data_IF_878381735210
#
_entry.id   IF_878381735210
#
_cell.length_a   1.000
_cell.length_b   1.000
_cell.length_c   1.000
_cell.angle_alpha   90.00
_cell.angle_beta   90.00
_cell.angle_gamma   90.00
#
_symmetry.space_group_name_H-M   'P 1'
#
loop_
_entity.id
_entity.type
_entity.pdbx_description
1 polymer ?
#
# COMPACT_ATOMS: atom_id res chain seq x y z
N UNK A 1 14.46 -2.01 37.24
CA UNK A 1 14.24 -0.61 36.23
C UNK A 1 12.18 -1.57 36.00
N UNK A 2 11.46 -0.81 36.56
CA UNK A 2 10.62 -1.49 36.71
C UNK A 2 9.82 -1.53 34.86
N UNK A 3 9.09 -2.27 34.37
CA UNK A 3 8.67 -2.79 33.11
C UNK A 3 7.32 -1.91 33.34
N UNK A 4 7.03 -0.77 32.44
CA UNK A 4 5.66 -0.44 32.61
C UNK A 4 4.81 -0.92 31.75
N UNK A 5 3.80 -1.71 32.48
CA UNK A 5 2.09 -2.62 32.39
C UNK A 5 1.58 -1.83 31.01
N UNK A 6 2.05 -2.07 29.85
CA UNK A 6 1.31 -1.35 28.81
C UNK A 6 -0.48 -1.24 29.25
N UNK A 7 -1.40 -0.44 29.48
CA UNK A 7 -2.92 -0.97 30.33
C UNK A 7 -3.21 -1.93 29.25
N UNK A 8 -3.57 -3.30 29.45
CA UNK A 8 -3.89 -3.94 28.49
C UNK A 8 -5.48 -3.95 27.95
N UNK A 9 -6.12 -3.06 28.66
CA UNK A 9 -7.68 -2.65 28.37
C UNK A 9 -7.41 -1.32 26.56
N UNK A 10 -6.57 -0.43 26.91
CA UNK A 10 -5.66 0.53 25.66
C UNK A 10 -5.43 -0.57 24.24
N UNK A 11 -4.85 -1.89 25.04
CA UNK A 11 -4.84 -2.40 23.87
C UNK A 11 -5.65 -3.75 22.87
N UNK A 12 -6.76 -3.58 24.21
CA UNK A 12 -7.51 -4.55 24.07
C UNK A 12 -8.46 -3.55 22.68
N UNK A 13 -8.89 -2.10 23.14
CA UNK A 13 -9.75 -1.43 22.91
C UNK A 13 -9.34 -0.94 21.11
N UNK A 14 -7.81 -1.05 21.40
CA UNK A 14 -7.39 -1.02 19.64
C UNK A 14 -7.41 -2.34 18.65
N UNK A 15 -7.47 -3.16 19.08
CA UNK A 15 -7.50 -4.58 18.73
C UNK A 15 -8.71 -4.72 18.16
N UNK A 16 -9.85 -4.61 19.06
CA UNK A 16 -11.38 -4.65 18.13
C UNK A 16 -11.29 -3.49 17.39
N UNK A 17 -10.71 -2.39 17.42
CA UNK A 17 -11.00 -1.23 16.79
C UNK A 17 -10.45 -1.47 15.36
N UNK A 18 -9.27 -2.34 15.15
CA UNK A 18 -9.30 -2.57 13.86
C UNK A 18 -9.71 -3.88 13.07
N UNK A 19 -10.22 -5.20 14.01
CA UNK A 19 -11.22 -5.97 13.38
C UNK A 19 -13.03 -5.44 12.89
N UNK A 20 -13.07 -4.54 13.60
CA UNK A 20 -14.39 -3.98 13.17
C UNK A 20 -14.04 -2.53 12.26
N UNK A 21 -12.83 -2.57 12.34
CA UNK A 21 -12.54 -1.60 10.84
C UNK A 21 -12.33 -1.57 9.50
N UNK A 22 -11.48 -3.19 9.29
CA UNK A 22 -11.59 -3.90 8.51
C UNK A 22 -13.40 -4.77 7.65
N UNK A 23 -13.85 -5.22 9.15
CA UNK A 23 -14.93 -4.97 8.61
C UNK A 23 -15.75 -4.01 8.02
N UNK A 24 -15.79 -2.82 8.70
CA UNK A 24 -16.19 -1.47 8.41
C UNK A 24 -15.84 -1.08 6.99
N UNK A 25 -14.57 -1.14 6.56
CA UNK A 25 -14.00 -0.82 4.72
C UNK A 25 -15.05 -1.79 3.94
N UNK A 26 -15.08 -2.95 4.42
CA UNK A 26 -16.00 -3.81 3.97
C UNK A 26 -17.44 -3.24 3.67
N UNK A 27 -18.39 -2.75 4.71
CA UNK A 27 -19.56 -2.12 4.99
C UNK A 27 -19.37 -1.04 3.92
N UNK A 28 -18.82 0.13 4.24
CA UNK A 28 -18.10 1.17 3.74
C UNK A 28 -18.49 0.51 1.67
N UNK A 29 -17.55 0.05 1.72
CA UNK A 29 -17.91 -0.42 0.11
C UNK A 29 -19.25 -0.53 -0.22
N UNK A 30 -19.60 -1.21 0.77
CA UNK A 30 -21.07 -1.84 0.44
C UNK A 30 -22.01 -0.60 0.20
N UNK A 31 -22.27 0.21 0.79
CA UNK A 31 -23.19 1.13 1.67
C UNK A 31 -22.52 2.26 0.61
N UNK A 32 -21.55 2.45 -0.23
CA UNK A 32 -21.09 3.43 -0.92
C UNK A 32 -20.52 4.88 0.05
N UNK A 33 -20.07 4.89 0.96
CA UNK A 33 -20.00 5.98 1.65
C UNK A 33 -18.40 5.96 1.93
N UNK A 34 -17.61 6.00 1.01
CA UNK A 34 -15.91 6.26 0.77
C UNK A 34 -15.84 7.59 1.45
N UNK A 35 -15.74 8.64 1.01
CA UNK A 35 -15.73 9.57 2.16
C UNK A 35 -15.44 9.81 3.08
N UNK A 36 -16.37 8.91 4.31
CA UNK A 36 -16.85 8.70 5.19
C UNK A 36 -15.67 8.28 6.36
N UNK A 37 -15.65 6.63 5.05
CA UNK A 37 -14.19 5.47 5.67
C UNK A 37 -12.79 6.20 5.08
N UNK A 38 -12.46 6.90 4.33
CA UNK A 38 -11.56 8.00 4.12
C UNK A 38 -11.14 8.71 5.30
N UNK A 39 -12.07 9.79 5.49
CA UNK A 39 -12.08 10.40 6.47
C UNK A 39 -11.67 9.82 8.00
N UNK A 40 -12.03 8.72 7.95
CA UNK A 40 -12.12 8.00 9.34
C UNK A 40 -10.69 7.50 9.80
N UNK A 41 -10.07 6.74 8.60
CA UNK A 41 -8.78 6.22 8.54
C UNK A 41 -7.97 7.71 8.25
N UNK A 42 -7.93 8.53 7.85
CA UNK A 42 -6.70 9.74 7.69
C UNK A 42 -6.81 10.05 9.17
N UNK A 43 -8.33 10.78 9.72
CA UNK A 43 -7.88 11.20 11.17
C UNK A 43 -7.61 9.97 12.40
N UNK A 44 -7.15 9.04 11.82
CA UNK A 44 -6.67 7.76 12.52
C UNK A 44 -5.10 8.43 13.00
N UNK A 45 -4.44 8.33 11.11
CA UNK A 45 -3.01 8.74 10.99
C UNK A 45 -3.03 9.67 11.49
N UNK A 46 -3.57 10.97 11.82
CA UNK A 46 -2.92 11.93 12.28
C UNK A 46 -3.01 12.14 13.75
N UNK A 47 -3.49 11.89 13.93
CA UNK A 47 -3.47 11.73 15.44
C UNK A 47 -2.73 10.81 16.07
N UNK A 48 -2.31 9.52 15.54
CA UNK A 48 -1.01 9.11 16.04
C UNK A 48 -0.01 9.73 15.60
N UNK A 49 0.04 10.10 14.51
CA UNK A 49 1.57 11.86 14.34
C UNK A 49 1.68 12.27 15.47
N UNK A 50 0.71 12.90 16.04
CA UNK A 50 0.71 14.10 17.02
C UNK A 50 1.00 13.09 18.41
N UNK A 51 0.80 12.17 18.63
CA UNK A 51 1.05 11.42 19.90
C UNK A 51 2.37 10.27 20.09
N UNK A 52 3.30 11.27 20.66
CA UNK A 52 4.70 11.27 20.47
C UNK A 52 5.21 9.81 21.61
N UNK A 53 4.04 9.47 22.03
CA UNK A 53 3.96 8.10 22.62
C UNK A 53 3.48 6.79 22.44
N UNK A 54 2.70 6.80 20.82
CA UNK A 54 1.82 5.86 20.56
C UNK A 54 3.55 4.86 19.83
N UNK A 55 3.69 3.16 20.41
CA UNK A 55 4.42 2.39 19.80
C UNK A 55 4.14 2.24 18.20
N UNK A 56 4.91 2.42 17.30
CA UNK A 56 5.16 2.84 15.90
C UNK A 56 5.00 1.08 15.69
N UNK A 57 5.16 0.02 16.47
CA UNK A 57 4.79 -1.45 16.30
C UNK A 57 3.09 -1.56 16.01
N UNK A 58 2.43 -0.03 16.42
CA UNK A 58 0.74 -0.70 16.66
C UNK A 58 0.33 -1.20 14.91
N UNK A 59 -0.10 -2.80 14.39
CA UNK A 59 -0.51 -2.77 13.66
C UNK A 59 -2.08 -2.38 13.11
N UNK A 60 -2.41 -1.48 13.83
CA UNK A 60 -3.45 -0.55 12.95
C UNK A 60 -3.03 0.96 12.48
N UNK A 61 -2.25 1.04 12.68
CA UNK A 61 -1.43 2.40 12.09
C UNK A 61 -1.26 1.76 10.31
N UNK A 62 -0.05 0.62 10.12
CA UNK A 62 -0.11 -0.12 8.77
C UNK A 62 -1.31 -0.21 8.05
N UNK A 63 -2.74 -0.77 8.91
CA UNK A 63 -3.43 -0.98 8.11
C UNK A 63 -4.38 0.04 7.49
N UNK A 64 -4.30 1.18 8.51
CA UNK A 64 -5.28 2.58 8.06
C UNK A 64 -4.41 3.25 7.21
N UNK A 65 -3.40 3.11 6.90
CA UNK A 65 -2.64 3.77 5.87
C UNK A 65 -2.47 3.15 4.60
N UNK A 66 -2.64 1.84 4.67
CA UNK A 66 -3.23 1.16 3.42
C UNK A 66 -4.30 0.97 2.84
N UNK A 67 -5.39 1.41 3.71
CA UNK A 67 -6.79 1.57 3.11
C UNK A 67 -6.81 3.36 2.63
N UNK A 68 -6.06 4.20 2.92
CA UNK A 68 -5.86 5.34 2.60
C UNK A 68 -5.30 5.19 1.18
N UNK A 69 -4.04 4.53 1.08
CA UNK A 69 -3.58 4.52 -0.39
C UNK A 69 -4.54 3.52 -1.15
N UNK A 70 -5.31 2.54 -0.98
CA UNK A 70 -6.31 2.08 -1.74
C UNK A 70 -7.36 3.46 -2.13
N UNK A 71 -7.78 4.57 -1.20
CA UNK A 71 -8.29 5.25 -1.66
C UNK A 71 -8.05 6.09 -2.92
N UNK A 72 -6.49 6.56 -2.72
CA UNK A 72 -5.67 7.75 -3.26
C UNK A 72 -5.62 6.45 -5.00
N UNK A 73 -5.28 5.26 -4.91
CA UNK A 73 -5.41 4.55 -6.11
C UNK A 73 -7.05 4.66 -6.95
N UNK A 74 -7.96 4.37 -6.76
CA UNK A 74 -9.52 4.53 -6.99
C UNK A 74 -10.18 5.55 -7.10
N UNK A 75 -9.81 6.30 -6.22
CA UNK A 75 -10.26 7.90 -6.16
C UNK A 75 -11.66 7.33 -5.24
N UNK A 76 -11.45 6.53 -4.25
CA UNK A 76 -12.47 6.14 -3.15
C UNK A 76 -12.47 7.32 -2.07
N UNK A 77 -13.72 8.09 -2.40
CA UNK A 77 -13.73 9.35 -1.37
C UNK A 77 -12.67 10.40 -1.41
N UNK A 78 -12.05 10.89 -1.84
CA UNK A 78 -10.88 11.55 -2.56
C UNK A 78 -10.51 11.40 -3.60
N UNK A 79 -10.05 12.83 -4.74
CA UNK A 79 -9.90 12.45 -6.18
C UNK A 79 -8.86 11.57 -6.22
N UNK A 80 -8.47 10.68 -6.99
CA UNK A 80 -7.11 9.65 -7.82
C UNK A 80 -5.77 10.53 -7.62
N UNK A 81 -4.96 10.00 -7.01
CA UNK A 81 -3.88 10.41 -6.50
C UNK A 81 -2.55 9.62 -6.23
N UNK A 82 -2.18 9.25 -7.69
CA UNK A 82 -1.04 7.75 -7.54
C UNK A 82 0.16 8.56 -7.27
N UNK A 83 0.35 9.44 -6.67
CA UNK A 83 1.65 9.85 -6.34
C UNK A 83 1.95 9.99 -4.35
N UNK A 84 0.24 10.41 -4.05
CA UNK A 84 0.26 10.41 -2.46
C UNK A 84 0.26 8.79 -2.26
N UNK A 85 -0.65 7.97 -3.33
CA UNK A 85 -0.44 6.08 -3.26
C UNK A 85 0.96 5.73 -2.79
N UNK A 86 1.70 6.24 -4.26
CA UNK A 86 3.53 5.87 -3.87
C UNK A 86 3.77 6.41 -2.78
N UNK A 87 3.87 7.63 -2.36
CA UNK A 87 4.16 8.26 -1.40
C UNK A 87 3.69 7.37 0.25
N UNK A 88 2.99 6.81 0.08
CA UNK A 88 2.39 5.75 1.15
C UNK A 88 3.05 4.38 1.10
N UNK A 89 3.25 3.63 -0.26
CA UNK A 89 4.14 2.73 -0.22
C UNK A 89 5.36 2.78 0.56
N UNK A 90 5.97 3.90 0.37
CA UNK A 90 7.40 4.13 0.48
C UNK A 90 7.54 4.04 2.16
N UNK A 91 6.22 5.42 2.36
CA UNK A 91 6.33 5.42 4.12
C UNK A 91 6.02 3.82 5.15
N UNK A 92 5.05 2.88 4.48
CA UNK A 92 5.09 1.92 4.83
C UNK A 92 6.36 1.20 4.91
N UNK A 93 6.96 1.13 3.86
CA UNK A 93 8.55 0.39 3.67
C UNK A 93 9.35 0.64 4.27
N UNK A 94 9.53 2.37 4.68
CA UNK A 94 10.45 2.99 6.16
C UNK A 94 10.08 2.54 7.12
N UNK A 95 8.61 2.18 7.47
CA UNK A 95 8.31 1.61 8.84
C UNK A 95 8.68 -0.40 8.27
N UNK A 96 9.26 -0.63 7.61
CA UNK A 96 9.43 -2.13 7.76
C UNK A 96 8.22 -2.98 7.80
N UNK A 97 6.86 -2.18 7.03
CA UNK A 97 5.97 -2.68 6.87
C UNK A 97 5.59 -3.14 5.37
N UNK A 98 6.31 -4.52 5.06
CA UNK A 98 6.70 -4.77 3.77
C UNK A 98 5.87 -5.17 3.19
N UNK A 99 5.13 -6.40 4.04
CA UNK A 99 3.70 -6.74 3.02
C UNK A 99 2.33 -5.66 2.90
N UNK A 100 2.16 -4.60 3.41
CA UNK A 100 1.46 -3.42 3.36
C UNK A 100 1.98 -2.69 1.97
N UNK A 101 2.95 -2.04 2.05
CA UNK A 101 3.67 -1.55 1.25
C UNK A 101 3.84 -2.25 -0.34
N UNK A 102 3.75 -3.55 -0.21
CA UNK A 102 3.92 -4.53 -1.25
C UNK A 102 2.43 -4.82 -2.24
N UNK A 103 1.27 -4.81 -1.07
CA UNK A 103 0.11 -4.94 -1.61
C UNK A 103 -0.13 -3.51 -2.41
N UNK A 104 0.17 -2.36 -1.91
CA UNK A 104 -0.09 -1.04 -2.39
C UNK A 104 0.41 -1.02 -3.77
N UNK A 105 2.13 -1.41 -4.13
CA UNK A 105 3.03 -1.54 -5.36
C UNK A 105 1.62 -2.43 -6.45
N UNK A 106 1.53 -3.84 -5.83
CA UNK A 106 0.67 -4.29 -6.42
C UNK A 106 -0.70 -4.19 -7.04
N UNK A 107 -1.01 -3.12 -6.40
CA UNK A 107 -2.56 -2.48 -7.07
C UNK A 107 -2.17 -1.10 -8.03
N UNK A 108 -1.26 -0.65 -7.52
CA UNK A 108 -0.36 0.65 -8.42
C UNK A 108 -0.15 -0.09 -10.14
N UNK A 109 0.59 -1.49 -9.88
CA UNK A 109 0.84 -2.62 -11.05
C UNK A 109 -0.27 -2.89 -11.96
N UNK A 110 -1.52 -2.88 -11.62
CA UNK A 110 -2.52 -2.96 -12.19
C UNK A 110 -2.76 -1.65 -13.05
N UNK A 111 -2.39 -0.96 -12.93
CA UNK A 111 -3.05 0.70 -13.73
C UNK A 111 -1.94 0.74 -14.75
N UNK A 112 -2.59 0.55 -16.02
CA UNK A 112 -1.14 0.04 -17.15
C UNK A 112 -0.06 1.61 -17.45
N UNK A 113 -0.56 2.54 -16.91
CA UNK A 113 0.37 4.01 -16.73
C UNK A 113 1.59 3.66 -15.72
N UNK A 114 1.14 3.23 -14.87
CA UNK A 114 2.02 3.45 -13.50
C UNK A 114 2.79 2.03 -13.40
N UNK A 115 2.67 0.75 -13.53
CA UNK A 115 3.05 -0.59 -13.66
C UNK A 115 4.52 -0.54 -13.50
N UNK A 116 4.99 0.97 -14.45
CA UNK A 116 6.82 0.31 -14.69
C UNK A 116 7.35 0.74 -13.33
N UNK A 117 6.85 2.39 -13.17
CA UNK A 117 7.32 2.71 -11.88
C UNK A 117 7.32 1.80 -10.84
N UNK A 118 6.32 1.23 -10.49
CA UNK A 118 5.74 0.88 -9.38
C UNK A 118 6.37 -0.41 -9.19
N UNK A 119 6.92 -1.44 -10.02
CA UNK A 119 7.46 -2.75 -10.39
C UNK A 119 8.93 -2.40 -11.10
N UNK A 120 9.55 -1.13 -11.36
CA UNK A 120 11.31 -0.77 -10.73
C UNK A 120 11.60 0.01 -9.36
N UNK A 121 10.55 0.60 -8.68
CA UNK A 121 10.73 0.90 -7.23
C UNK A 121 10.57 -0.50 -6.27
N UNK A 122 9.65 -1.52 -7.12
CA UNK A 122 9.64 -2.93 -5.87
C UNK A 122 11.30 -3.71 -6.18
N UNK A 123 11.45 -3.61 -7.49
CA UNK A 123 12.78 -4.31 -7.79
C UNK A 123 14.00 -3.65 -7.39
N UNK A 124 13.98 -1.93 -7.12
CA UNK A 124 15.25 -1.78 -6.23
C UNK A 124 14.91 -1.98 -4.97
N UNK A 125 13.27 -1.97 -3.87
CA UNK A 125 13.83 -2.23 -2.51
C UNK A 125 13.92 -3.83 -2.48
N UNK A 126 13.71 -4.82 -3.25
CA UNK A 126 14.41 -6.29 -3.40
C UNK A 126 15.74 -6.50 -3.48
N UNK A 127 16.51 -5.51 -4.15
CA UNK A 127 18.25 -5.53 -4.63
C UNK A 127 18.82 -5.17 -3.40
N UNK A 128 17.88 -4.78 -2.46
CA UNK A 128 18.77 -3.93 -1.40
C UNK A 128 18.72 -4.80 -0.06
N UNK A 129 18.02 -6.15 -0.37
CA UNK A 129 17.72 -7.09 0.88
C UNK A 129 17.05 -7.02 1.50
N UNK A 130 15.69 -6.27 1.17
CA UNK A 130 14.84 -6.27 2.24
C UNK A 130 13.81 -6.70 2.60
N UNK A 131 13.76 -7.79 1.48
CA UNK A 131 12.78 -8.63 0.97
C UNK A 131 12.79 -10.53 1.84
N UNK A 132 12.31 -10.95 2.79
CA UNK A 132 12.88 -12.27 3.43
C UNK A 132 12.48 -13.27 2.32
N UNK A 133 13.44 -14.24 2.49
CA UNK A 133 13.71 -15.22 1.82
C UNK A 133 12.65 -15.94 1.12
N UNK A 134 11.64 -16.17 1.81
CA UNK A 134 9.93 -16.51 1.29
C UNK A 134 9.14 -15.68 0.67
N UNK A 135 9.81 -14.33 0.38
CA UNK A 135 8.72 -13.46 -0.08
C UNK A 135 9.25 -13.60 -1.74
N UNK A 136 10.44 -14.17 -1.95
CA UNK A 136 11.61 -14.37 -3.26
C UNK A 136 10.17 -15.08 -4.24
N UNK A 137 9.71 -16.03 -3.83
CA UNK A 137 8.66 -16.41 -4.93
C UNK A 137 7.83 -15.31 -5.77
N UNK A 138 7.24 -14.07 -5.04
CA UNK A 138 6.27 -13.44 -5.15
C UNK A 138 6.73 -12.00 -5.89
N UNK A 139 8.12 -12.14 -5.92
CA UNK A 139 8.67 -11.20 -6.07
C UNK A 139 9.53 -11.46 -8.10
N UNK A 140 9.78 -12.90 -8.10
CA UNK A 140 10.16 -13.35 -9.16
C UNK A 140 8.97 -13.76 -10.42
N UNK A 141 7.64 -13.49 -9.70
CA UNK A 141 6.66 -13.69 -10.91
C UNK A 141 6.23 -11.67 -11.28
N UNK A 142 6.50 -11.10 -10.06
CA UNK A 142 6.52 -9.50 -10.40
C UNK A 142 7.37 -9.77 -11.40
N UNK A 143 9.06 -10.01 -11.41
CA UNK A 143 9.75 -9.60 -12.51
C UNK A 143 9.16 -10.61 -13.65
N UNK A 144 8.82 -11.50 -13.97
CA UNK A 144 8.14 -12.37 -14.94
C UNK A 144 7.13 -11.25 -15.75
N UNK A 145 6.54 -11.33 -14.70
CA UNK A 145 4.85 -9.67 -15.70
C UNK A 145 5.41 -9.02 -16.13
N UNK A 146 6.58 -8.46 -15.35
CA UNK A 146 7.77 -7.17 -16.16
C UNK A 146 7.87 -7.41 -17.29
N UNK A 147 8.60 -8.54 -17.47
CA UNK A 147 9.82 -8.98 -18.49
C UNK A 147 8.66 -9.09 -19.76
N UNK A 148 7.32 -9.65 -19.45
CA UNK A 148 6.33 -10.19 -20.24
C UNK A 148 5.92 -9.08 -20.73
N UNK A 149 5.27 -7.71 -20.12
CA UNK A 149 4.83 -6.79 -20.80
C UNK A 149 5.89 -5.86 -21.19
N UNK A 150 6.77 -6.04 -20.93
CA UNK A 150 8.15 -5.17 -21.23
C UNK A 150 8.47 -5.36 -23.33
N UNK A 151 8.65 -6.69 -23.32
CA UNK A 151 8.31 -7.61 -24.53
C UNK A 151 7.39 -7.37 -25.32
N UNK A 152 5.99 -7.00 -24.94
CA UNK A 152 4.84 -6.95 -25.61
C UNK A 152 5.09 -5.12 -25.54
N UNK A 153 5.17 -4.52 -25.01
CA UNK A 153 5.77 -2.72 -25.58
C UNK A 153 6.69 -2.68 -26.44
N UNK A 154 7.52 -3.39 -26.47
CA UNK A 154 8.96 -3.24 -27.18
C UNK A 154 8.56 -3.95 -28.67
N UNK A 155 7.65 -4.53 -28.96
CA UNK A 155 7.46 -5.14 -29.99
C UNK A 155 6.22 -4.31 -31.02
N UNK A 156 5.62 -3.76 -30.02
CA UNK A 156 4.85 -2.62 -30.93
C UNK A 156 5.46 -1.21 -31.05
N UNK A 157 5.91 -0.81 -30.40
CA UNK A 157 6.83 0.26 -31.44
C UNK A 157 7.81 0.32 -32.32
N UNK A 158 8.27 -1.04 -32.28
CA UNK A 158 9.50 -1.54 -34.06
C UNK A 158 8.11 -1.77 -35.35
N UNK A 159 6.91 -2.01 -34.50
CA UNK A 159 6.05 -2.28 -35.62
C UNK A 159 5.38 -0.74 -36.64
N UNK A 160 4.78 0.55 -35.51
CA UNK A 160 4.05 1.22 -35.90
C UNK A 160 4.92 2.32 -36.40
N UNK A 161 6.38 1.95 -36.81
CA UNK A 161 7.08 2.92 -37.12
C UNK A 161 7.66 2.39 -38.77
N UNK A 162 7.09 1.09 -39.20
CA UNK A 162 7.80 0.79 -40.52
C UNK A 162 6.42 -0.08 -41.22
N UNK A 163 5.46 0.65 -41.53
CA UNK A 163 4.54 0.97 -42.14
C UNK A 163 4.69 2.21 -43.45
N UNK A 164 5.29 1.78 -44.33
CA UNK A 164 4.82 3.27 -45.60
C UNK A 164 3.68 3.00 -45.68
N UNK A 165 3.40 4.77 -45.30
CA UNK A 165 2.24 5.46 -45.81
C UNK A 165 1.84 5.57 -47.49
#
# INVERSE_FOLDING_TARGET
MPIEQFDSLLILKLIINIEMRQHRFRTYKFEKNYKQAFNSFYALITAQRGASKIPNDIKVFGVATYYVALCYIHGYGEEQDIEKAIGVAIYLHDLKKYEDAWNIYSELAKADKIKLDALKQMANYYNKGYVKKDERLVFEIALELYSEIYSKFCTREVFEGLLPQ
#
